data_IF_050001850564
#
_entry.id   IF_050001850564
#
_cell.length_a   1.000
_cell.length_b   1.000
_cell.length_c   1.000
_cell.angle_alpha   90.00
_cell.angle_beta   90.00
_cell.angle_gamma   90.00
#
_symmetry.space_group_name_H-M   'P 1'
#
loop_
_entity.id
_entity.type
_entity.pdbx_description
1 polymer ?
#
# COMPACT_ATOMS: atom_id res chain seq x y z
N UNK A 1 30.94 10.87 20.72
CA UNK A 1 29.54 11.47 19.74
C UNK A 1 30.07 12.18 19.84
N UNK A 2 29.51 11.65 18.33
CA UNK A 2 29.34 13.18 17.18
C UNK A 2 28.05 14.03 17.04
N UNK A 3 28.89 15.84 17.58
CA UNK A 3 27.71 16.63 17.50
C UNK A 3 27.31 17.04 16.28
N UNK A 4 28.18 16.62 15.50
CA UNK A 4 27.45 17.30 14.09
C UNK A 4 26.75 16.43 13.34
N UNK A 5 26.64 14.47 13.54
CA UNK A 5 25.59 13.88 13.54
C UNK A 5 24.33 14.22 13.94
N UNK A 6 24.49 14.60 15.06
CA UNK A 6 22.82 14.91 16.01
C UNK A 6 22.53 16.77 15.41
N UNK A 7 23.33 17.24 14.82
CA UNK A 7 22.79 18.56 14.15
C UNK A 7 22.35 18.08 13.02
N UNK A 8 23.06 16.84 12.20
CA UNK A 8 22.37 16.90 11.00
C UNK A 8 20.96 16.08 11.05
N UNK A 9 20.93 15.23 11.99
CA UNK A 9 19.39 14.79 12.40
C UNK A 9 18.83 15.34 12.35
N UNK A 10 18.68 16.51 13.48
CA UNK A 10 17.69 17.68 13.33
C UNK A 10 17.35 18.91 13.02
N UNK A 11 18.34 18.98 11.61
CA UNK A 11 17.81 19.65 10.67
C UNK A 11 17.38 19.22 10.19
N UNK A 12 17.23 17.32 9.46
CA UNK A 12 16.53 16.34 8.65
C UNK A 12 15.02 16.91 9.29
N UNK A 13 14.78 16.56 10.62
CA UNK A 13 13.51 16.52 10.78
C UNK A 13 12.82 17.91 10.85
N UNK A 14 13.69 19.14 11.06
CA UNK A 14 12.91 20.23 10.54
C UNK A 14 12.30 20.34 9.22
N UNK A 15 12.94 19.76 8.25
CA UNK A 15 12.60 19.72 7.35
C UNK A 15 11.29 19.48 6.77
N UNK A 16 11.61 17.86 7.04
CA UNK A 16 10.39 16.65 6.85
C UNK A 16 9.24 17.79 7.71
N UNK A 17 9.20 17.99 8.99
CA UNK A 17 8.06 19.19 9.57
C UNK A 17 7.50 20.38 8.89
N UNK A 18 8.22 21.48 8.28
CA UNK A 18 8.02 22.37 7.60
C UNK A 18 7.74 21.31 6.12
N UNK A 19 7.93 20.59 5.35
CA UNK A 19 7.39 19.89 4.48
C UNK A 19 5.94 19.33 4.82
N UNK A 20 5.64 18.97 5.73
CA UNK A 20 4.35 18.55 6.62
C UNK A 20 3.14 19.30 6.36
N UNK A 21 3.86 20.31 7.29
CA UNK A 21 3.32 21.74 7.26
C UNK A 21 2.65 22.57 6.17
N UNK A 22 3.69 23.04 5.13
CA UNK A 22 3.54 23.18 4.04
C UNK A 22 2.35 22.06 2.78
N UNK A 23 2.60 21.07 2.97
CA UNK A 23 1.48 20.22 2.69
C UNK A 23 0.23 20.35 3.07
N UNK A 24 0.11 20.46 4.29
CA UNK A 24 -1.01 20.77 4.61
C UNK A 24 -1.79 21.90 4.45
N UNK A 25 -1.23 22.93 4.59
CA UNK A 25 -1.51 24.76 4.19
C UNK A 25 -1.73 24.84 3.02
N UNK A 26 -1.15 23.77 2.04
CA UNK A 26 -1.56 24.17 0.63
C UNK A 26 -2.23 23.23 -0.04
N UNK A 27 -2.69 22.09 0.48
CA UNK A 27 -3.83 20.82 0.46
C UNK A 27 -3.21 20.11 -0.54
N UNK A 28 -2.09 20.31 -1.12
CA UNK A 28 -0.80 19.78 -2.24
C UNK A 28 -0.33 18.65 -1.60
N UNK A 29 -0.26 17.34 -1.95
CA UNK A 29 -0.06 16.21 -1.20
C UNK A 29 -1.18 15.63 -0.35
N UNK A 30 -0.83 13.78 0.16
CA UNK A 30 -1.86 13.33 0.72
C UNK A 30 -3.10 12.93 -0.26
N UNK A 31 -3.86 11.85 0.41
CA UNK A 31 -4.84 11.38 0.21
C UNK A 31 -6.09 12.26 0.71
N UNK A 32 -6.53 12.30 -0.52
CA UNK A 32 -8.28 13.84 -0.61
C UNK A 32 -8.69 12.51 0.70
N UNK A 33 -9.60 12.70 1.55
CA UNK A 33 -10.79 12.24 2.05
C UNK A 33 -11.73 11.23 1.95
N UNK A 34 -11.68 11.42 0.52
CA UNK A 34 -13.24 10.84 0.19
C UNK A 34 -12.27 9.37 -0.61
N UNK A 35 -10.86 9.22 -1.17
CA UNK A 35 -10.55 8.19 -1.00
C UNK A 35 -10.53 6.59 0.29
N UNK A 36 -10.27 7.09 0.96
CA UNK A 36 -10.45 6.03 2.13
C UNK A 36 -11.68 5.81 2.26
N UNK A 37 -12.55 6.86 2.41
CA UNK A 37 -13.80 6.64 2.49
C UNK A 37 -14.89 6.05 1.49
N UNK A 38 -14.37 6.10 0.07
CA UNK A 38 -15.27 5.10 -0.30
C UNK A 38 -14.13 3.78 -0.76
N UNK A 39 -13.21 3.28 -0.14
CA UNK A 39 -12.70 2.36 0.20
C UNK A 39 -13.47 1.22 1.23
N UNK A 40 -14.06 2.44 2.52
CA UNK A 40 -14.84 1.94 3.62
C UNK A 40 -16.04 1.31 3.34
N UNK A 41 -16.41 1.74 1.96
CA UNK A 41 -17.94 1.64 1.77
C UNK A 41 -18.11 0.67 0.76
N UNK A 42 -17.10 0.35 0.09
CA UNK A 42 -16.82 -0.82 -0.79
C UNK A 42 -16.81 -2.09 0.08
N UNK A 43 -15.70 -1.91 1.25
CA UNK A 43 -15.22 -2.70 2.37
C UNK A 43 -16.50 -3.50 2.52
N UNK A 44 -17.65 -2.33 3.19
CA UNK A 44 -19.15 -2.68 3.99
C UNK A 44 -20.14 -3.07 3.14
N UNK A 45 -19.86 -3.24 1.58
CA UNK A 45 -20.97 -3.88 0.69
C UNK A 45 -20.48 -4.88 0.34
N UNK A 46 -21.62 -5.09 -0.26
CA UNK A 46 -21.33 -6.81 -1.05
C UNK A 46 -20.84 -6.88 -2.29
N UNK A 47 -20.04 -5.65 -2.43
CA UNK A 47 -19.30 -5.84 -3.53
C UNK A 47 -17.79 -6.47 -3.04
N UNK A 48 -17.59 -6.40 -1.72
CA UNK A 48 -16.53 -6.95 -1.84
C UNK A 48 -15.90 -8.47 -1.56
N UNK A 49 -17.25 -8.82 -1.70
CA UNK A 49 -17.05 -10.08 -1.32
C UNK A 49 -16.80 -10.82 0.09
N UNK A 50 -15.70 -11.68 -0.06
CA UNK A 50 -15.52 -12.21 1.29
C UNK A 50 -14.60 -11.77 1.84
N UNK A 51 -13.93 -10.75 1.32
CA UNK A 51 -12.60 -10.01 1.53
C UNK A 51 -12.45 -9.54 3.07
N UNK A 52 -11.51 -10.15 3.73
CA UNK A 52 -11.52 -9.83 5.36
C UNK A 52 -10.06 -10.17 5.67
N UNK A 53 -9.83 -9.51 6.71
CA UNK A 53 -8.31 -9.96 7.08
C UNK A 53 -7.30 -9.79 6.31
N UNK A 54 -7.49 -8.40 5.64
CA UNK A 54 -6.61 -8.21 4.45
C UNK A 54 -6.39 -6.25 5.01
N UNK A 55 -5.18 -5.32 4.77
CA UNK A 55 -4.64 -4.00 4.99
C UNK A 55 -4.90 -3.43 3.40
N UNK A 56 -5.65 -2.73 2.87
CA UNK A 56 -5.54 -2.11 1.99
C UNK A 56 -5.17 -0.39 1.46
N UNK A 57 -4.45 -0.12 1.01
CA UNK A 57 -3.88 1.07 0.55
C UNK A 57 -4.68 1.55 -0.29
N UNK A 58 -6.18 2.66 0.28
CA UNK A 58 -7.11 3.64 -0.46
C UNK A 58 -6.27 4.30 -1.83
N UNK A 59 -5.31 4.65 -1.69
CA UNK A 59 -4.62 5.78 -3.21
C UNK A 59 -4.13 4.58 -3.86
N UNK A 60 -3.39 3.62 -3.62
CA UNK A 60 -2.39 2.82 -4.09
C UNK A 60 -2.86 1.31 -4.61
N UNK A 61 -3.39 0.39 -3.95
CA UNK A 61 -4.37 -0.52 -4.63
C UNK A 61 -4.89 -1.16 -5.50
N UNK A 62 -5.27 0.54 -6.02
CA UNK A 62 -6.23 -0.01 -7.18
C UNK A 62 -8.12 -1.17 -6.81
N UNK A 63 -8.04 -0.87 -5.72
CA UNK A 63 -9.07 -1.72 -5.31
C UNK A 63 -10.45 -1.18 -6.67
N UNK A 64 -10.82 -0.46 -6.80
CA UNK A 64 -11.88 -0.07 -7.35
C UNK A 64 -12.00 -1.05 -8.46
N UNK A 65 -10.75 -2.17 -9.26
CA UNK A 65 -10.65 -2.35 -10.59
C UNK A 65 -11.15 -3.72 -10.33
N UNK A 66 -11.17 -4.13 -8.61
CA UNK A 66 -10.95 -5.80 -8.36
C UNK A 66 -12.20 -6.31 -8.75
N UNK A 67 -12.55 -7.54 -9.71
CA UNK A 67 -13.36 -8.64 -9.68
C UNK A 67 -13.71 -9.70 -8.66
N UNK A 68 -14.76 -10.21 -9.04
CA UNK A 68 -14.71 -11.81 -7.51
C UNK A 68 -14.16 -12.30 -7.98
N UNK A 69 -13.46 -12.54 -9.25
CA UNK A 69 -12.09 -13.77 -9.32
C UNK A 69 -11.12 -12.89 -8.85
N UNK A 70 -10.87 -11.66 -8.50
CA UNK A 70 -9.51 -10.78 -8.04
C UNK A 70 -9.91 -10.84 -6.67
N UNK A 71 -10.87 -10.96 -6.56
CA UNK A 71 -11.33 -10.80 -4.47
C UNK A 71 -10.55 -12.24 -4.27
N UNK A 72 -11.53 -13.64 -4.65
CA UNK A 72 -10.79 -14.95 -4.95
C UNK A 72 -9.64 -15.02 -4.62
N UNK A 73 -9.19 -14.76 -5.40
CA UNK A 73 -7.87 -14.83 -5.77
C UNK A 73 -6.90 -14.40 -4.68
N UNK A 74 -7.12 -12.81 -4.17
CA UNK A 74 -6.72 -12.44 -2.99
C UNK A 74 -6.85 -12.98 -1.75
N UNK A 75 -8.04 -13.80 -1.58
CA UNK A 75 -8.59 -14.45 -0.26
C UNK A 75 -7.28 -15.86 -0.49
N UNK A 76 -7.04 -16.51 -1.88
CA UNK A 76 -6.13 -17.50 -1.74
C UNK A 76 -4.90 -17.77 -1.31
N UNK A 77 -4.48 -16.02 -1.12
CA UNK A 77 -3.52 -16.13 -1.19
C UNK A 77 -2.93 -15.35 -0.01
N UNK A 78 -1.64 -15.18 0.62
CA UNK A 78 -0.94 -13.86 1.51
C UNK A 78 -1.13 -12.38 1.33
N UNK A 79 -1.48 -12.44 0.26
CA UNK A 79 -1.33 -10.97 -0.22
C UNK A 79 -2.58 -10.03 0.58
N UNK A 80 -2.07 -8.77 0.60
CA UNK A 80 -2.21 -7.88 1.59
C UNK A 80 -2.64 -7.94 2.81
N UNK A 81 -1.95 -8.89 3.61
CA UNK A 81 -1.80 -9.22 4.94
C UNK A 81 -0.61 -8.46 5.62
N UNK A 82 -0.55 -8.35 7.15
CA UNK A 82 0.43 -8.50 7.96
C UNK A 82 1.05 -9.26 8.26
N UNK A 83 2.19 -9.40 7.98
CA UNK A 83 3.31 -10.43 8.31
C UNK A 83 4.40 -10.23 8.55
N UNK A 84 5.47 -11.02 9.71
CA UNK A 84 6.35 -11.49 10.24
C UNK A 84 7.27 -11.36 8.77
N UNK A 85 8.31 -10.49 8.75
CA UNK A 85 9.15 -11.07 7.42
C UNK A 85 10.23 -11.13 8.24
N UNK A 86 10.96 -12.73 7.81
CA UNK A 86 11.96 -13.63 7.82
C UNK A 86 12.10 -14.20 6.49
N UNK A 87 13.72 -14.78 6.79
CA UNK A 87 13.96 -15.56 5.71
C UNK A 87 13.13 -16.96 4.84
N UNK A 88 12.25 -17.34 5.80
CA UNK A 88 11.30 -18.22 5.12
C UNK A 88 10.00 -17.63 4.74
N UNK A 89 9.57 -16.53 5.19
CA UNK A 89 8.16 -16.29 4.84
C UNK A 89 8.62 -15.36 3.73
N UNK A 90 9.80 -14.58 3.54
CA UNK A 90 10.18 -13.49 2.36
C UNK A 90 10.39 -13.54 0.94
N UNK A 91 10.69 -15.38 1.39
CA UNK A 91 11.48 -15.89 -0.24
C UNK A 91 9.92 -16.43 -1.21
N UNK A 92 9.19 -17.14 -0.72
CA UNK A 92 8.04 -17.45 -1.29
C UNK A 92 7.59 -15.96 -1.58
N UNK A 93 7.17 -15.11 -0.73
CA UNK A 93 6.64 -13.96 -1.13
C UNK A 93 7.17 -13.30 -2.48
N UNK A 94 8.36 -13.16 -2.36
CA UNK A 94 9.33 -12.49 -3.59
C UNK A 94 9.11 -13.25 -4.76
N UNK A 95 9.18 -14.56 -4.71
CA UNK A 95 8.97 -15.20 -6.17
C UNK A 95 7.27 -15.35 -6.78
N UNK A 96 6.71 -15.27 -6.01
CA UNK A 96 4.87 -15.05 -6.23
C UNK A 96 5.21 -13.57 -6.79
N UNK A 97 5.39 -12.39 -6.54
CA UNK A 97 5.43 -11.14 -6.88
C UNK A 97 5.75 -10.85 -8.19
N UNK A 98 7.40 -11.84 -8.41
CA UNK A 98 8.27 -11.67 -9.49
C UNK A 98 7.05 -12.87 -10.96
N UNK A 99 6.52 -13.63 -10.27
CA UNK A 99 5.69 -14.50 -10.91
C UNK A 99 4.43 -13.75 -11.99
N UNK A 100 3.80 -13.26 -11.13
CA UNK A 100 2.98 -12.25 -10.96
C UNK A 100 2.92 -11.03 -11.84
N UNK A 101 4.49 -10.41 -11.70
CA UNK A 101 4.94 -9.18 -12.59
C UNK A 101 5.13 -9.49 -14.02
N UNK A 102 6.06 -10.62 -14.15
CA UNK A 102 6.21 -11.60 -15.40
C UNK A 102 5.31 -11.33 -15.98
N UNK A 103 3.72 -11.97 -15.79
CA UNK A 103 2.55 -12.64 -16.75
C UNK A 103 1.76 -11.35 -16.69
N UNK A 104 1.66 -9.84 -15.45
CA UNK A 104 1.23 -8.57 -16.23
C UNK A 104 2.28 -8.11 -17.49
N UNK A 105 3.23 -8.22 -17.69
CA UNK A 105 3.78 -7.47 -18.35
C UNK A 105 4.03 -8.08 -19.88
N UNK A 106 3.45 -9.70 -19.77
CA UNK A 106 3.39 -10.50 -21.10
C UNK A 106 2.09 -10.36 -21.68
N UNK A 107 0.83 -9.91 -20.67
CA UNK A 107 -0.08 -9.59 -20.89
C UNK A 107 -0.46 -8.05 -21.59
N UNK A 108 0.26 -7.09 -21.52
CA UNK A 108 0.49 -5.54 -21.92
C UNK A 108 0.82 -5.65 -23.07
N UNK A 109 1.91 -6.71 -23.53
CA UNK A 109 2.80 -6.67 -25.12
C UNK A 109 1.80 -7.15 -25.94
N UNK A 110 0.50 -7.25 -25.44
CA UNK A 110 0.01 -8.44 -26.46
C UNK A 110 -1.37 -7.05 -26.97
#
# INVERSE_FOLDING_TARGET
MDRAAALGRRGQTLRVLQRIRRLRETGEGGTPREVPAELALFLASGDSGNLTGRLISAPNDKWESWTDERLAEIMSKPWFTLRRMDPFTLRPLLEEMRAEAATAQANSRR
#
